data_IF_222562356558
#
_entry.id   IF_222562356558
#
_cell.length_a   1.000
_cell.length_b   1.000
_cell.length_c   1.000
_cell.angle_alpha   90.00
_cell.angle_beta   90.00
_cell.angle_gamma   90.00
#
_symmetry.space_group_name_H-M   'P 1'
#
loop_
_entity.id
_entity.type
_entity.pdbx_description
1 polymer ?
#
# COMPACT_ATOMS: atom_id res chain seq x y z
N UNK A 1 74.84 -4.23 -9.25
CA UNK A 1 74.41 -3.60 -9.39
C UNK A 1 72.67 -3.75 -9.37
N UNK A 2 72.01 -4.07 -8.62
CA UNK A 2 71.02 -4.52 -8.27
C UNK A 2 69.55 -3.73 -7.73
N UNK A 3 69.35 -2.91 -8.97
CA UNK A 3 68.27 -1.53 -8.21
C UNK A 3 66.42 -2.66 -8.34
N UNK A 4 66.07 -3.21 -7.19
CA UNK A 4 65.00 -3.44 -7.03
C UNK A 4 63.70 -2.61 -6.82
N UNK A 5 62.69 -2.50 -7.44
CA UNK A 5 61.55 -2.09 -7.79
C UNK A 5 60.48 -2.23 -7.08
N UNK A 6 60.29 -1.17 -5.99
CA UNK A 6 59.10 -1.67 -4.44
C UNK A 6 57.55 -0.93 -5.08
N UNK A 7 56.86 -2.07 -5.54
CA UNK A 7 55.52 -2.11 -6.41
C UNK A 7 54.98 -1.59 -5.06
N UNK A 8 53.98 -0.22 -4.65
CA UNK A 8 52.89 0.10 -3.59
C UNK A 8 51.75 -0.27 -4.02
N UNK A 9 51.70 -1.29 -3.22
CA UNK A 9 50.09 -1.71 -3.68
C UNK A 9 48.80 -1.02 -2.27
N UNK A 10 48.45 0.34 -3.06
CA UNK A 10 47.62 0.71 -2.26
C UNK A 10 46.32 -0.05 -2.33
N UNK A 11 46.25 -0.54 -1.30
CA UNK A 11 44.94 -0.99 -0.73
C UNK A 11 43.90 0.13 -0.72
N UNK A 12 42.89 0.38 -1.43
CA UNK A 12 41.46 1.12 -1.60
C UNK A 12 40.48 0.31 -0.55
N UNK A 13 40.76 0.47 0.83
CA UNK A 13 39.47 0.31 1.84
C UNK A 13 38.15 0.80 1.45
N UNK A 14 37.25 0.24 0.55
CA UNK A 14 35.99 0.26 0.74
C UNK A 14 35.70 0.29 1.79
N UNK A 15 35.46 1.20 3.06
CA UNK A 15 34.71 1.63 3.86
C UNK A 15 32.82 1.56 3.47
N UNK A 16 33.03 0.20 4.14
CA UNK A 16 30.99 0.42 3.71
C UNK A 16 30.75 1.65 4.49
N UNK A 17 30.24 2.02 3.68
CA UNK A 17 29.10 3.46 4.13
C UNK A 17 28.19 3.09 4.85
N UNK A 18 27.73 3.86 6.03
CA UNK A 18 27.51 3.50 6.92
C UNK A 18 25.73 3.08 7.18
N UNK A 19 25.45 1.98 7.75
CA UNK A 19 23.86 1.99 8.45
C UNK A 19 23.36 3.57 8.72
N UNK A 20 24.06 4.17 9.06
CA UNK A 20 23.65 5.65 9.39
C UNK A 20 22.42 6.37 8.79
N UNK A 21 22.40 6.29 7.45
CA UNK A 21 21.43 7.02 6.41
C UNK A 21 20.37 5.95 5.90
N UNK A 22 19.92 5.55 6.28
CA UNK A 22 18.70 4.34 6.36
C UNK A 22 17.73 5.28 6.44
N UNK A 23 16.48 5.99 5.82
CA UNK A 23 15.27 7.01 6.11
C UNK A 23 14.42 6.38 7.17
N UNK A 24 13.97 7.45 8.16
CA UNK A 24 13.30 6.93 9.24
C UNK A 24 11.84 6.32 9.36
N UNK A 25 11.27 7.05 8.13
CA UNK A 25 10.03 6.59 7.12
C UNK A 25 10.22 6.51 5.82
N UNK A 26 10.85 5.90 5.17
CA UNK A 26 10.66 5.47 3.89
C UNK A 26 10.24 5.59 2.66
N UNK A 27 8.94 5.33 3.45
CA UNK A 27 7.58 4.56 2.23
C UNK A 27 6.41 4.71 2.89
N UNK A 28 5.68 4.40 2.36
CA UNK A 28 4.04 4.29 2.96
C UNK A 28 4.04 3.34 4.07
N UNK A 29 3.54 3.72 5.02
CA UNK A 29 3.55 3.10 6.18
C UNK A 29 5.52 2.39 6.71
N UNK A 30 5.99 3.54 6.62
CA UNK A 30 7.27 3.15 6.96
C UNK A 30 8.19 2.39 5.97
N UNK A 31 8.88 2.02 6.67
CA UNK A 31 10.15 1.18 6.19
C UNK A 31 9.90 -0.40 6.02
N UNK A 32 9.71 -0.72 4.95
CA UNK A 32 8.98 -1.72 4.28
C UNK A 32 7.27 -1.90 4.68
N UNK A 33 6.95 -1.09 4.66
CA UNK A 33 5.72 -1.34 5.15
C UNK A 33 4.95 -1.40 6.39
N UNK A 34 6.19 -1.55 7.58
CA UNK A 34 5.49 -2.37 8.66
C UNK A 34 4.65 -1.61 9.25
N UNK A 35 4.35 -0.03 9.27
CA UNK A 35 3.73 0.58 9.98
C UNK A 35 4.66 1.19 11.48
N UNK A 36 5.28 0.64 11.82
CA UNK A 36 6.60 0.37 12.81
C UNK A 36 7.42 1.53 13.09
N UNK A 37 7.47 2.46 14.06
CA UNK A 37 8.66 3.35 14.33
C UNK A 37 9.64 3.07 15.21
N UNK A 38 10.72 2.95 15.21
CA UNK A 38 11.66 2.82 16.17
C UNK A 38 11.64 3.63 17.73
N UNK A 39 11.21 4.94 17.44
CA UNK A 39 10.83 6.00 18.51
C UNK A 39 9.82 5.63 19.25
N UNK A 40 9.62 6.14 20.04
CA UNK A 40 8.33 6.49 21.37
C UNK A 40 8.09 7.86 20.76
N UNK A 41 6.31 7.44 21.03
CA UNK A 41 5.33 8.76 20.23
C UNK A 41 4.30 9.28 21.48
N UNK A 42 3.98 10.43 21.95
CA UNK A 42 2.99 11.26 22.99
C UNK A 42 2.17 10.11 23.27
N UNK A 43 1.26 9.81 24.59
CA UNK A 43 0.61 9.38 24.87
C UNK A 43 -1.01 10.41 24.36
N UNK A 44 -0.92 11.36 23.66
CA UNK A 44 -1.90 12.04 22.96
C UNK A 44 -1.59 12.95 22.22
N UNK A 45 -2.52 12.89 20.58
CA UNK A 45 -2.31 13.77 19.65
C UNK A 45 -3.39 15.10 19.85
N UNK A 46 -2.60 16.31 20.73
CA UNK A 46 -4.05 17.27 21.11
C UNK A 46 -3.55 18.44 19.90
N UNK A 47 -4.25 18.80 19.22
CA UNK A 47 -4.40 20.18 19.11
C UNK A 47 -4.29 21.14 19.47
N UNK A 48 -4.34 21.06 20.79
CA UNK A 48 -4.28 22.11 21.90
C UNK A 48 -3.16 22.17 22.28
N UNK A 49 -2.68 21.07 23.13
CA UNK A 49 -1.34 20.63 24.07
C UNK A 49 -0.21 20.29 23.02
N UNK A 50 0.27 19.29 22.59
CA UNK A 50 0.97 19.06 22.07
C UNK A 50 1.88 19.42 19.86
N UNK A 51 0.25 19.99 19.48
CA UNK A 51 0.96 20.11 18.36
C UNK A 51 2.28 21.24 18.21
N UNK A 52 3.08 21.19 17.01
CA UNK A 52 4.41 21.48 16.82
C UNK A 52 3.80 22.53 15.78
N UNK A 53 3.43 22.21 14.84
CA UNK A 53 3.13 23.22 13.59
C UNK A 53 1.87 22.77 12.91
N UNK A 54 1.33 23.29 11.88
CA UNK A 54 0.06 23.13 11.13
C UNK A 54 0.37 23.76 9.95
N UNK A 55 0.56 23.53 8.24
CA UNK A 55 0.52 24.01 7.24
C UNK A 55 -0.06 23.72 6.34
N UNK A 56 -0.61 24.22 5.60
CA UNK A 56 -1.39 24.01 4.24
C UNK A 56 -0.62 23.52 3.21
N UNK A 57 -0.84 22.25 2.27
CA UNK A 57 -0.19 21.74 1.57
C UNK A 57 -1.50 21.20 -0.05
N UNK A 58 -0.84 21.56 -0.61
CA UNK A 58 -1.95 20.95 -2.01
C UNK A 58 -1.93 19.74 -1.59
N UNK A 59 -3.81 19.66 -2.64
CA UNK A 59 -4.43 18.15 -2.32
C UNK A 59 -4.26 17.31 -2.27
N UNK A 60 -4.26 16.22 -1.95
CA UNK A 60 -3.63 14.81 -2.09
C UNK A 60 -4.21 13.90 -1.03
N UNK A 61 -3.47 12.76 -1.23
CA UNK A 61 -4.00 11.52 -0.52
C UNK A 61 -2.63 10.63 -0.08
N UNK A 62 -1.64 11.10 -0.58
CA UNK A 62 -0.43 10.12 -0.03
C UNK A 62 -0.19 10.67 1.58
N UNK A 63 0.39 9.42 2.28
CA UNK A 63 1.37 9.63 3.17
C UNK A 63 2.85 10.39 3.28
N UNK A 64 2.88 11.05 4.61
CA UNK A 64 4.44 11.54 4.55
C UNK A 64 5.09 10.30 4.54
N UNK A 65 6.41 10.68 3.89
CA UNK A 65 7.83 10.17 3.80
C UNK A 65 9.19 10.67 4.37
N UNK A 66 10.31 10.38 5.18
CA UNK A 66 10.96 10.95 6.03
C UNK A 66 11.98 10.43 5.85
N UNK A 67 13.32 11.23 5.12
CA UNK A 67 14.46 10.73 5.33
C UNK A 67 15.03 12.16 5.60
N UNK A 68 16.17 11.97 7.15
CA UNK A 68 16.69 12.76 7.61
C UNK A 68 15.67 14.18 8.48
N UNK A 69 16.26 15.43 8.10
CA UNK A 69 15.37 16.38 8.57
C UNK A 69 14.30 17.18 6.98
N UNK A 70 13.93 15.58 6.62
CA UNK A 70 13.28 16.54 5.03
C UNK A 70 12.04 15.53 5.06
N UNK A 71 11.17 15.99 4.76
CA UNK A 71 9.90 15.25 4.66
C UNK A 71 9.24 15.56 3.44
N UNK A 72 8.38 14.47 2.65
CA UNK A 72 7.92 14.00 1.52
C UNK A 72 6.63 13.96 1.19
N UNK A 73 5.97 14.87 0.22
CA UNK A 73 4.23 14.26 0.12
C UNK A 73 4.34 14.68 -1.18
N UNK A 74 3.03 13.94 -2.03
CA UNK A 74 3.22 14.54 -3.85
C UNK A 74 1.56 15.17 -2.84
N UNK A 75 0.82 16.05 -4.54
CA UNK A 75 0.07 16.57 -4.48
C UNK A 75 -0.31 16.82 -5.40
N UNK A 76 -1.40 17.93 -5.96
CA UNK A 76 -2.20 18.39 -7.25
C UNK A 76 -3.06 19.83 -7.05
N UNK A 77 -2.22 20.44 -8.08
CA UNK A 77 -3.21 21.69 -8.36
C UNK A 77 -3.21 21.68 -9.69
N UNK A 78 -4.62 22.62 -10.15
CA UNK A 78 -4.41 22.79 -11.62
C UNK A 78 -4.81 21.58 -12.59
N UNK A 79 -3.39 21.44 -12.84
CA UNK A 79 -2.99 20.86 -14.20
C UNK A 79 -1.60 20.31 -13.81
N UNK A 80 -1.28 20.59 -12.70
CA UNK A 80 0.11 20.01 -12.22
C UNK A 80 -0.03 19.22 -10.75
N UNK A 81 1.05 17.79 -10.96
CA UNK A 81 0.83 16.61 -10.22
C UNK A 81 2.31 17.09 -9.52
N UNK A 82 2.38 17.57 -8.16
CA UNK A 82 3.18 18.19 -7.33
C UNK A 82 4.33 16.69 -6.50
N UNK A 83 5.46 16.66 -6.35
CA UNK A 83 6.55 16.27 -5.77
C UNK A 83 7.22 17.53 -4.67
N UNK A 84 6.84 17.46 -3.31
CA UNK A 84 6.85 18.13 -2.26
C UNK A 84 7.93 17.97 -1.08
N UNK A 85 9.35 18.77 -1.09
CA UNK A 85 10.29 18.41 0.59
C UNK A 85 9.59 19.41 0.99
N UNK A 86 9.40 19.33 2.42
CA UNK A 86 9.38 20.13 3.71
C UNK A 86 10.85 19.91 4.86
N UNK A 87 11.14 20.89 4.95
CA UNK A 87 11.51 20.66 6.72
C UNK A 87 10.62 20.00 7.33
N UNK A 88 10.90 18.60 8.33
CA UNK A 88 10.20 18.57 9.09
C UNK A 88 9.99 18.73 10.53
N UNK A 89 10.68 19.80 10.96
CA UNK A 89 10.79 20.41 12.07
C UNK A 89 9.91 21.86 12.19
N UNK A 90 9.92 22.51 11.21
CA UNK A 90 8.70 23.58 11.31
C UNK A 90 7.64 23.37 10.21
N UNK A 91 8.08 22.40 8.84
CA UNK A 91 7.15 22.20 7.47
C UNK A 91 7.31 23.57 6.50
N UNK A 92 8.58 24.25 6.85
CA UNK A 92 9.04 24.84 5.60
C UNK A 92 9.03 24.17 4.25
N UNK A 93 8.39 24.97 3.36
CA UNK A 93 8.55 24.05 1.85
C UNK A 93 10.16 24.44 1.56
N UNK A 94 10.91 23.14 1.16
CA UNK A 94 12.56 23.43 0.96
C UNK A 94 12.65 23.51 -0.55
N UNK A 95 11.62 22.69 -1.70
CA UNK A 95 11.41 22.75 -3.45
C UNK A 95 10.24 21.83 -3.40
N UNK A 96 9.98 22.29 -3.96
CA UNK A 96 8.60 21.75 -5.04
C UNK A 96 9.08 21.56 -6.65
N UNK A 97 8.46 20.13 -7.11
CA UNK A 97 9.02 20.14 -8.03
C UNK A 97 6.94 19.58 -9.12
N UNK A 98 6.93 19.52 -10.36
CA UNK A 98 6.11 19.34 -11.43
C UNK A 98 6.32 18.39 -11.99
N UNK A 99 5.35 17.64 -12.49
CA UNK A 99 4.91 16.68 -13.87
C UNK A 99 3.51 17.61 -14.23
N UNK A 100 3.13 17.79 -15.49
CA UNK A 100 1.75 17.73 -15.95
C UNK A 100 1.15 16.84 -16.40
N UNK A 101 -0.52 17.03 -16.17
CA UNK A 101 -1.48 15.91 -16.50
C UNK A 101 -2.73 16.65 -17.03
N UNK A 102 -3.52 16.40 -17.45
CA UNK A 102 -4.93 16.38 -17.81
C UNK A 102 -6.01 17.28 -17.31
N UNK A 103 -5.61 17.45 -15.90
CA UNK A 103 -6.28 17.96 -14.98
C UNK A 103 -7.68 16.80 -14.17
N UNK A 104 -7.93 15.38 -14.87
CA UNK A 104 -9.01 15.25 -14.04
C UNK A 104 -8.72 14.30 -13.32
N UNK A 105 -9.41 14.03 -12.08
CA UNK A 105 -9.44 13.24 -11.49
C UNK A 105 -9.66 11.66 -11.60
N UNK A 106 -9.00 10.49 -11.24
CA UNK A 106 -9.37 9.04 -11.62
C UNK A 106 -10.30 8.60 -10.37
N UNK A 107 -11.38 8.57 -10.85
CA UNK A 107 -12.48 7.89 -9.77
C UNK A 107 -12.47 8.76 -8.51
N UNK A 108 -12.45 7.68 -7.60
CA UNK A 108 -12.48 7.91 -6.40
C UNK A 108 -11.27 8.85 -4.99
N UNK A 109 -10.16 8.15 -6.06
CA UNK A 109 -8.93 8.64 -5.73
C UNK A 109 -8.14 10.08 -5.55
N UNK A 110 -7.46 10.90 -5.32
CA UNK A 110 -6.88 12.04 -5.70
C UNK A 110 -5.65 11.61 -6.97
N UNK A 111 -5.64 12.86 -8.12
CA UNK A 111 -4.49 12.33 -8.57
C UNK A 111 -3.27 12.16 -8.11
N UNK A 112 -2.54 12.61 -6.88
CA UNK A 112 -1.80 12.51 -5.87
C UNK A 112 -2.05 11.50 -4.85
N UNK A 113 -2.61 10.13 -4.54
CA UNK A 113 -2.62 8.91 -3.87
C UNK A 113 -1.73 8.55 -3.44
N UNK A 114 -0.65 8.18 -4.31
CA UNK A 114 0.35 6.85 -4.11
C UNK A 114 1.37 7.51 -3.20
N UNK A 115 1.85 7.63 -2.04
CA UNK A 115 2.84 7.96 -1.18
C UNK A 115 4.04 8.16 -1.51
N UNK A 116 5.37 8.95 -2.13
CA UNK A 116 6.44 8.79 -2.39
C UNK A 116 7.32 7.58 -1.49
N UNK A 117 8.63 7.46 -2.48
CA UNK A 117 9.13 6.44 -1.20
C UNK A 117 10.49 7.15 -1.94
N UNK A 118 11.65 7.17 -0.21
CA UNK A 118 12.92 7.44 -0.46
C UNK A 118 13.89 6.40 -0.08
N UNK A 119 15.27 6.35 -0.58
CA UNK A 119 16.02 5.58 0.27
C UNK A 119 17.47 6.35 0.74
N UNK A 120 16.72 7.68 1.12
CA UNK A 120 17.69 8.52 1.86
C UNK A 120 18.62 9.74 0.49
N UNK A 121 18.80 9.01 -0.85
CA UNK A 121 19.39 9.76 -2.01
C UNK A 121 18.46 10.34 -3.02
N UNK A 122 17.31 9.35 -3.15
CA UNK A 122 16.70 9.78 -3.76
C UNK A 122 15.05 9.63 -3.71
N UNK A 123 14.20 10.28 -3.72
CA UNK A 123 13.31 10.59 -4.00
C UNK A 123 12.13 9.95 -5.27
N UNK A 124 11.11 9.22 -5.08
CA UNK A 124 10.63 8.17 -6.23
C UNK A 124 9.00 8.92 -5.86
N UNK A 125 8.22 9.43 -7.23
CA UNK A 125 7.02 9.68 -7.35
C UNK A 125 6.26 9.04 -7.98
N UNK A 126 4.88 8.51 -7.77
CA UNK A 126 4.19 7.77 -8.53
C UNK A 126 2.88 8.55 -8.86
N UNK A 127 2.14 8.65 -9.98
CA UNK A 127 0.84 9.52 -10.46
C UNK A 127 0.08 8.58 -11.32
N UNK A 128 -1.48 8.29 -11.49
CA UNK A 128 -2.09 7.65 -11.84
C UNK A 128 -1.94 7.96 -13.38
N UNK A 129 -1.43 9.33 -13.58
CA UNK A 129 -1.93 10.23 -15.07
C UNK A 129 -0.85 10.57 -15.69
N UNK A 130 0.74 10.04 -15.37
CA UNK A 130 1.62 10.49 -15.34
C UNK A 130 2.56 9.14 -15.61
N UNK A 131 2.99 8.34 -14.47
CA UNK A 131 3.75 7.10 -14.11
C UNK A 131 4.47 7.60 -13.12
N UNK A 132 6.21 7.41 -13.35
CA UNK A 132 7.04 7.27 -11.83
C UNK A 132 7.95 8.86 -12.51
N UNK A 133 8.57 9.10 -11.24
CA UNK A 133 9.49 10.43 -11.82
C UNK A 133 10.14 10.22 -10.27
N UNK A 134 11.47 10.48 -10.49
CA UNK A 134 12.60 10.25 -9.54
C UNK A 134 13.38 11.93 -9.39
N UNK A 135 13.93 12.15 -8.51
CA UNK A 135 14.46 13.46 -7.57
C UNK A 135 15.15 12.84 -7.28
N UNK A 136 16.63 13.75 -6.99
CA UNK A 136 17.42 13.69 -5.85
C UNK A 136 16.92 14.74 -4.63
N UNK A 137 17.61 14.69 -2.80
CA UNK A 137 17.54 15.03 -2.55
C UNK A 137 17.04 16.42 -2.46
N UNK A 138 17.78 17.05 -3.24
CA UNK A 138 17.84 18.66 -3.46
C UNK A 138 16.92 19.51 -4.48
N UNK A 139 16.16 18.38 -5.22
CA UNK A 139 14.72 18.34 -6.32
C UNK A 139 14.82 18.28 -7.50
N UNK A 140 16.54 18.22 -7.65
CA UNK A 140 16.49 17.78 -9.26
C UNK A 140 16.62 16.48 -9.70
N UNK A 141 16.14 16.60 -10.94
CA UNK A 141 14.89 15.65 -11.11
C UNK A 141 16.21 14.33 -12.39
N UNK A 142 16.30 13.39 -12.08
CA UNK A 142 17.04 12.60 -12.02
C UNK A 142 16.61 11.84 -13.24
N UNK A 143 15.32 11.08 -13.62
CA UNK A 143 14.57 10.60 -14.47
C UNK A 143 13.30 10.24 -14.48
N UNK A 144 12.21 10.19 -15.43
CA UNK A 144 11.04 10.09 -15.11
C UNK A 144 10.85 9.13 -16.29
N UNK A 145 9.85 7.93 -16.37
CA UNK A 145 9.00 6.94 -16.89
C UNK A 145 7.68 7.21 -16.77
N UNK A 146 6.91 8.31 -18.02
CA UNK A 146 5.47 8.11 -18.25
C UNK A 146 5.01 7.23 -18.71
N UNK A 147 4.54 6.21 -17.85
CA UNK A 147 3.69 5.14 -18.74
C UNK A 147 2.27 4.85 -18.04
N UNK A 148 1.76 6.08 -17.37
CA UNK A 148 0.22 6.52 -17.71
C UNK A 148 -0.29 7.06 -18.77
N UNK A 149 -1.93 7.01 -18.74
CA UNK A 149 -2.57 6.88 -17.51
C UNK A 149 -2.52 5.18 -17.34
N UNK A 150 -2.88 4.65 -16.15
CA UNK A 150 -3.22 2.97 -16.00
C UNK A 150 -4.65 3.14 -15.57
N UNK A 151 -4.75 1.53 -15.73
CA UNK A 151 -6.38 1.64 -16.07
C UNK A 151 -6.88 0.80 -15.00
N UNK A 152 -7.08 2.08 -13.74
CA UNK A 152 -7.58 1.33 -12.95
C UNK A 152 -8.55 2.12 -12.17
N UNK A 153 -9.98 1.76 -11.89
CA UNK A 153 -11.16 2.27 -12.04
C UNK A 153 -11.29 4.14 -10.95
N UNK A 154 -10.92 3.74 -9.75
CA UNK A 154 -10.60 4.05 -8.71
C UNK A 154 -9.26 5.24 -8.98
N UNK A 155 -8.20 5.37 -9.45
CA UNK A 155 -7.30 5.45 -9.77
C UNK A 155 -6.18 4.99 -8.84
N UNK A 156 -4.93 4.63 -9.28
CA UNK A 156 -3.41 4.27 -8.57
C UNK A 156 -3.23 4.93 -7.16
N UNK A 157 -3.03 4.00 -6.26
CA UNK A 157 -2.73 4.50 -4.78
C UNK A 157 -1.43 3.55 -4.35
N UNK A 158 -1.46 2.35 -5.44
CA UNK A 158 0.15 2.00 -4.99
C UNK A 158 1.48 2.53 -5.00
N UNK A 159 1.62 2.45 -3.90
CA UNK A 159 3.36 3.41 -3.73
C UNK A 159 4.31 2.59 -4.37
N UNK A 160 5.51 3.37 -4.54
CA UNK A 160 6.61 2.20 -5.37
C UNK A 160 7.73 2.29 -3.93
N UNK A 161 8.13 1.02 -4.29
CA UNK A 161 8.92 0.32 -3.03
C UNK A 161 10.19 -0.01 -3.47
N UNK A 162 11.33 0.80 -2.49
CA UNK A 162 13.04 0.73 -2.85
C UNK A 162 13.48 -0.31 -2.40
N UNK A 163 14.37 -1.13 -3.11
CA UNK A 163 15.08 -2.30 -2.15
C UNK A 163 16.49 -2.41 -3.13
N UNK A 164 17.47 -1.88 -2.39
CA UNK A 164 18.85 -2.23 -3.05
C UNK A 164 19.52 -1.76 -4.27
N UNK A 165 19.45 -1.44 -5.68
CA UNK A 165 19.42 -0.83 -6.55
C UNK A 165 18.70 -0.64 -7.41
N UNK A 166 16.78 -1.07 -6.86
CA UNK A 166 16.22 -1.01 -7.42
C UNK A 166 14.48 -0.40 -7.35
N UNK A 167 13.68 0.16 -7.13
CA UNK A 167 12.66 1.08 -7.54
C UNK A 167 11.23 0.16 -8.11
N UNK A 168 10.82 -0.42 -7.41
CA UNK A 168 9.70 -1.39 -7.99
C UNK A 168 8.40 -1.21 -7.69
N UNK A 169 7.31 -1.44 -8.86
CA UNK A 169 5.92 -0.79 -8.81
C UNK A 169 4.74 -2.04 -9.37
N UNK A 170 4.18 -2.17 -8.63
CA UNK A 170 3.05 -2.84 -8.46
C UNK A 170 2.15 -2.12 -9.86
N UNK A 171 1.74 -2.78 -10.53
CA UNK A 171 0.31 -1.82 -11.44
C UNK A 171 -0.29 -3.01 -11.85
N UNK A 172 -1.29 -3.34 -11.00
CA UNK A 172 -2.71 -4.36 -11.17
C UNK A 172 -3.43 -3.34 -11.53
N UNK A 173 -3.81 -3.42 -12.73
CA UNK A 173 -4.77 -3.06 -13.72
C UNK A 173 -5.99 -3.60 -14.55
N UNK A 174 -6.91 -3.30 -14.91
CA UNK A 174 -7.86 -3.70 -15.81
C UNK A 174 -7.23 -4.30 -17.15
N UNK A 175 -7.28 -5.48 -17.22
CA UNK A 175 -6.05 -5.76 -18.22
C UNK A 175 -4.79 -5.52 -18.30
N UNK A 176 -4.16 -6.50 -18.22
CA UNK A 176 -2.79 -5.96 -18.55
C UNK A 176 -2.05 -5.65 -17.43
N UNK A 177 -2.14 -6.67 -16.04
CA UNK A 177 -1.53 -6.03 -14.99
C UNK A 177 0.05 -6.67 -14.89
N UNK A 178 0.79 -5.98 -13.86
CA UNK A 178 2.36 -6.32 -14.01
C UNK A 178 2.94 -5.59 -13.01
N UNK A 179 3.97 -6.13 -12.75
CA UNK A 179 4.78 -5.55 -11.85
C UNK A 179 5.92 -5.06 -12.55
N UNK A 180 6.76 -4.13 -12.14
CA UNK A 180 8.29 -3.67 -13.05
C UNK A 180 9.50 -3.21 -11.65
N UNK A 181 10.31 -3.25 -12.28
CA UNK A 181 11.46 -2.79 -11.74
C UNK A 181 12.27 -1.93 -12.56
N UNK A 182 12.60 -0.61 -12.20
CA UNK A 182 13.30 0.29 -12.64
C UNK A 182 14.76 0.50 -11.44
N UNK A 183 16.12 0.29 -12.53
CA UNK A 183 17.24 1.17 -11.86
C UNK A 183 16.91 2.66 -11.53
N UNK A 184 17.20 2.74 -9.78
CA UNK A 184 16.82 3.93 -9.12
C UNK A 184 17.46 5.28 -9.41
N UNK A 185 18.94 5.04 -10.13
CA UNK A 185 19.48 5.97 -10.54
C UNK A 185 19.41 6.40 -11.66
N UNK A 186 19.14 5.37 -12.68
CA UNK A 186 18.57 5.91 -14.36
C UNK A 186 17.23 5.71 -14.38
N UNK A 187 16.43 5.00 -14.29
CA UNK A 187 15.09 5.28 -14.27
C UNK A 187 14.89 3.88 -15.47
N UNK A 188 16.09 2.98 -15.95
CA UNK A 188 16.20 1.68 -16.65
C UNK A 188 15.22 0.84 -15.89
N UNK A 189 14.42 0.42 -16.66
CA UNK A 189 13.76 -1.03 -16.59
C UNK A 189 14.60 -2.27 -16.55
N UNK A 190 15.01 -2.97 -15.43
CA UNK A 190 15.69 -3.78 -15.01
C UNK A 190 14.54 -5.10 -15.29
N UNK A 191 13.37 -5.43 -15.04
CA UNK A 191 12.74 -6.25 -15.47
C UNK A 191 11.04 -5.81 -15.20
N UNK A 192 10.19 -6.42 -16.28
CA UNK A 192 8.46 -6.59 -16.06
C UNK A 192 8.12 -7.61 -16.58
N UNK A 193 7.25 -8.25 -15.61
CA UNK A 193 6.38 -9.07 -15.36
C UNK A 193 5.23 -8.94 -15.61
N UNK A 194 4.41 -9.81 -16.58
CA UNK A 194 2.95 -9.48 -16.40
C UNK A 194 2.53 -10.32 -15.21
N UNK A 195 1.05 -10.09 -15.00
CA UNK A 195 0.21 -10.66 -14.11
C UNK A 195 -1.23 -11.53 -14.62
N UNK A 196 -1.29 -11.87 -15.64
CA UNK A 196 -2.26 -12.88 -16.20
C UNK A 196 -3.23 -13.13 -15.06
N UNK A 197 -4.22 -12.91 -15.59
CA UNK A 197 -5.68 -13.45 -13.90
C UNK A 197 -5.65 -12.59 -13.11
N UNK A 198 -4.96 -11.82 -12.89
CA UNK A 198 -5.25 -10.33 -12.10
C UNK A 198 -5.42 -8.90 -12.40
N UNK A 199 -6.56 -8.64 -11.45
CA UNK A 199 -7.68 -6.99 -12.30
C UNK A 199 -7.17 -6.03 -11.53
N UNK A 200 -7.40 -4.91 -10.74
CA UNK A 200 -7.17 -3.47 -10.58
C UNK A 200 -7.12 -3.78 -9.05
N UNK A 201 -6.01 -3.68 -8.02
CA UNK A 201 -5.88 -3.49 -6.53
C UNK A 201 -5.03 -2.62 -6.50
N UNK A 202 -4.98 -2.61 -4.90
CA UNK A 202 -4.23 -0.87 -4.46
C UNK A 202 -3.12 -0.79 -3.30
N UNK A 203 -3.16 -2.70 -3.32
CA UNK A 203 -2.02 -2.62 -2.23
C UNK A 203 -0.48 -2.16 -2.42
N UNK A 204 -0.14 -2.19 -1.93
CA UNK A 204 1.72 -1.52 -1.85
C UNK A 204 2.33 -3.27 -1.58
N UNK A 205 3.46 -3.33 -2.30
CA UNK A 205 3.97 -4.63 -1.88
C UNK A 205 4.55 -4.47 -1.39
N UNK A 206 5.50 -5.43 -0.07
CA UNK A 206 6.35 -5.55 0.65
C UNK A 206 7.52 -6.62 0.51
N UNK A 207 9.03 -6.60 1.19
CA UNK A 207 10.08 -7.00 0.60
C UNK A 207 10.31 -7.95 1.89
N UNK A 208 10.55 -9.22 1.40
CA UNK A 208 10.73 -10.19 2.40
C UNK A 208 12.47 -10.81 1.75
N UNK A 209 13.36 -10.49 2.93
CA UNK A 209 15.00 -10.41 2.36
C UNK A 209 15.40 -11.01 4.06
N UNK A 210 15.50 -12.37 3.52
CA UNK A 210 16.11 -13.09 5.23
C UNK A 210 17.59 -13.42 4.43
N UNK A 211 18.21 -13.69 5.55
CA UNK A 211 19.61 -14.19 5.62
C UNK A 211 20.33 -14.75 4.82
N UNK A 212 20.87 -14.41 3.94
CA UNK A 212 21.45 -15.36 2.72
C UNK A 212 20.74 -16.02 2.13
N UNK A 213 19.87 -15.76 1.64
CA UNK A 213 19.02 -16.35 0.83
C UNK A 213 18.31 -14.76 -0.19
N UNK A 214 17.78 -14.83 -1.43
CA UNK A 214 17.57 -14.00 -2.12
C UNK A 214 16.48 -13.32 -1.85
N UNK A 215 16.17 -11.77 -2.09
CA UNK A 215 15.04 -11.02 -1.31
C UNK A 215 13.70 -11.63 -2.59
N UNK A 216 12.64 -11.38 -1.52
CA UNK A 216 11.27 -11.32 -2.23
C UNK A 216 10.40 -10.83 -2.33
N UNK A 217 9.55 -10.27 -3.24
CA UNK A 217 8.68 -9.25 -3.25
C UNK A 217 7.69 -10.10 -3.23
N UNK A 218 6.53 -9.61 -2.24
CA UNK A 218 5.46 -9.94 -1.55
C UNK A 218 4.54 -9.24 -2.10
N UNK A 219 3.63 -9.39 -3.19
CA UNK A 219 2.49 -8.92 -3.85
C UNK A 219 1.55 -9.39 -3.25
N UNK A 220 -0.02 -8.59 -2.93
CA UNK A 220 -1.23 -9.15 -2.47
C UNK A 220 -2.25 -8.15 -3.66
N UNK A 221 -2.20 -8.89 -4.58
CA UNK A 221 -3.19 -8.84 -5.81
C UNK A 221 -4.87 -9.40 -5.68
N UNK A 222 -5.73 -8.92 -6.56
CA UNK A 222 -6.83 -9.47 -6.61
C UNK A 222 -7.00 -10.81 -7.03
N UNK A 223 -7.62 -11.49 -6.23
CA UNK A 223 -7.49 -12.96 -6.17
C UNK A 223 -6.33 -13.96 -6.32
N UNK A 224 -5.15 -13.07 -6.08
CA UNK A 224 -3.80 -13.91 -5.94
C UNK A 224 -3.04 -13.24 -5.02
N UNK A 225 -2.40 -13.66 -3.74
CA UNK A 225 -1.00 -13.34 -3.04
C UNK A 225 0.48 -14.11 -3.45
N UNK A 226 1.13 -13.28 -4.01
CA UNK A 226 1.99 -13.93 -4.35
C UNK A 226 3.47 -13.39 -4.45
N UNK A 227 4.58 -14.15 -4.41
CA UNK A 227 6.13 -14.05 -4.12
C UNK A 227 6.50 -14.19 -5.74
N UNK A 228 7.58 -12.84 -5.28
CA UNK A 228 8.72 -12.53 -6.74
C UNK A 228 9.62 -12.41 -6.34
N UNK A 229 11.07 -13.15 -7.01
CA UNK A 229 12.21 -13.25 -6.75
C UNK A 229 12.48 -11.25 -7.20
N UNK A 230 13.16 -10.30 -6.30
CA UNK A 230 13.40 -8.80 -6.32
C UNK A 230 14.35 -9.07 -7.50
N UNK A 231 15.04 -9.52 -7.34
CA UNK A 231 16.89 -9.57 -9.08
C UNK A 231 15.75 -9.30 -10.16
N UNK A 232 15.31 -10.89 -10.53
CA UNK A 232 14.29 -11.30 -11.59
C UNK A 232 13.01 -10.83 -11.99
N UNK A 233 12.16 -10.79 -10.94
CA UNK A 233 10.77 -11.00 -11.03
C UNK A 233 10.14 -12.10 -11.68
N UNK A 234 10.85 -12.84 -11.19
CA UNK A 234 10.17 -14.60 -11.61
C UNK A 234 9.08 -14.60 -10.25
N UNK A 235 8.29 -15.13 -10.69
CA UNK A 235 7.11 -15.69 -9.91
C UNK A 235 7.46 -16.98 -8.98
N UNK A 236 8.11 -17.08 -7.51
CA UNK A 236 8.03 -17.98 -6.85
C UNK A 236 7.14 -18.79 -6.20
N UNK A 237 6.14 -18.57 -5.51
CA UNK A 237 4.92 -19.30 -4.88
C UNK A 237 3.43 -18.08 -5.29
N UNK A 238 2.34 -18.90 -4.78
CA UNK A 238 1.22 -17.97 -4.91
C UNK A 238 0.39 -18.55 -3.92
N UNK A 239 -0.50 -17.98 -3.45
CA UNK A 239 -1.59 -18.23 -3.06
C UNK A 239 -3.03 -18.17 -3.44
N UNK A 240 -3.96 -18.92 -4.10
CA UNK A 240 -5.37 -18.58 -5.14
C UNK A 240 -6.28 -18.34 -4.03
N UNK A 241 -7.39 -17.59 -4.61
CA UNK A 241 -8.98 -17.42 -4.16
C UNK A 241 -8.74 -16.56 -2.87
N UNK A 242 -7.94 -15.20 -2.89
CA UNK A 242 -8.23 -13.92 -2.23
C UNK A 242 -8.98 -13.51 -2.58
N UNK A 243 -9.21 -12.44 -2.12
CA UNK A 243 -10.28 -11.28 -2.39
C UNK A 243 -10.29 -10.56 -3.71
N UNK A 244 -11.04 -9.72 -4.09
CA UNK A 244 -10.97 -8.92 -5.11
C UNK A 244 -10.52 -7.33 -4.25
N UNK A 245 -10.21 -6.92 -5.37
CA UNK A 245 -9.01 -5.32 -4.79
C UNK A 245 -8.65 -5.17 -3.72
N UNK A 246 -7.86 -6.04 -3.51
CA UNK A 246 -7.00 -5.52 -1.74
C UNK A 246 -6.34 -5.07 -1.79
N UNK A 247 -5.85 -3.97 -1.11
CA UNK A 247 -5.51 -2.80 -0.93
C UNK A 247 -4.57 -2.77 0.72
N UNK A 248 -5.02 -3.83 0.95
CA UNK A 248 -3.68 -3.77 2.40
C UNK A 248 -2.14 -4.45 2.32
N UNK A 249 -1.61 -3.86 2.58
CA UNK A 249 0.01 -3.89 2.78
C UNK A 249 0.18 -5.18 2.94
N UNK A 250 0.91 -6.58 3.00
CA UNK A 250 1.64 -7.51 3.33
C UNK A 250 2.57 -6.97 4.91
N UNK A 251 2.34 -8.01 6.11
CA UNK A 251 2.79 -7.16 7.34
C UNK A 251 3.96 -8.53 7.45
N UNK A 252 4.96 -8.54 7.45
CA UNK A 252 6.27 -9.40 7.44
C UNK A 252 6.59 -9.40 9.44
N UNK A 253 6.63 -10.44 9.61
CA UNK A 253 7.41 -10.91 10.78
C UNK A 253 8.17 -11.69 10.56
N UNK A 254 9.40 -11.74 11.20
CA UNK A 254 10.46 -13.10 11.14
C UNK A 254 10.12 -13.64 9.68
N UNK A 255 10.01 -15.25 9.56
CA UNK A 255 9.25 -15.87 8.35
C UNK A 255 8.34 -15.87 8.04
N UNK A 256 7.45 -15.19 8.46
CA UNK A 256 5.76 -15.23 8.16
C UNK A 256 5.16 -13.83 7.95
N UNK A 257 4.17 -13.92 7.39
CA UNK A 257 3.38 -12.64 6.42
C UNK A 257 2.01 -12.70 6.82
N UNK A 258 1.30 -11.65 7.37
CA UNK A 258 0.17 -11.16 7.66
C UNK A 258 -0.56 -10.47 6.50
N UNK A 259 -1.32 -10.91 5.32
CA UNK A 259 -2.24 -10.15 4.98
C UNK A 259 -3.40 -10.26 4.98
N UNK A 260 -3.87 -9.14 5.13
CA UNK A 260 -5.84 -8.53 5.20
C UNK A 260 -6.08 -8.25 3.38
N UNK A 261 -6.41 -9.56 3.21
CA UNK A 261 -7.32 -9.50 2.25
C UNK A 261 -8.84 -9.74 1.99
N UNK A 262 -9.25 -8.88 1.76
CA UNK A 262 -10.82 -8.84 2.64
C UNK A 262 -11.50 -7.48 1.75
N UNK A 263 -12.44 -7.75 1.14
CA UNK A 263 -13.42 -7.22 0.15
C UNK A 263 -14.71 -7.83 0.60
N UNK A 264 -15.92 -6.86 0.23
CA UNK A 264 -17.30 -7.18 0.82
C UNK A 264 -17.74 -8.37 -0.42
N UNK A 265 -18.20 -9.36 -0.36
CA UNK A 265 -18.23 -10.33 -1.27
C UNK A 265 -19.23 -9.88 -2.30
N UNK A 266 -19.26 -9.66 -3.59
CA UNK A 266 -20.15 -9.79 -4.60
C UNK A 266 -21.38 -10.08 -4.17
N UNK A 267 -21.91 -11.35 -4.28
CA UNK A 267 -23.26 -12.49 -3.29
C UNK A 267 -23.85 -11.27 -2.68
N UNK A 268 -23.02 -10.58 -1.56
CA UNK A 268 -23.85 -9.45 -0.29
C UNK A 268 -24.42 -8.56 -1.33
N UNK A 269 -24.44 -7.78 -2.19
CA UNK A 269 -24.65 -6.91 -3.09
C UNK A 269 -25.68 -6.98 -4.02
N UNK A 270 -26.08 -8.77 -4.22
CA UNK A 270 -27.15 -9.16 -4.98
C UNK A 270 -26.92 -9.18 -6.66
N UNK A 271 -25.49 -9.30 -6.92
CA UNK A 271 -25.12 -10.12 -7.53
C UNK A 271 -25.33 -11.76 -8.27
N UNK A 272 -25.79 -11.87 -9.47
CA UNK A 272 -25.84 -13.67 -9.72
C UNK A 272 -24.55 -14.18 -9.44
N UNK A 273 -25.21 -15.22 -9.20
CA UNK A 273 -24.03 -16.09 -8.73
C UNK A 273 -23.02 -16.86 -9.94
N UNK A 274 -21.84 -16.67 -10.51
CA UNK A 274 -21.44 -16.57 -11.38
C UNK A 274 -20.64 -18.18 -11.53
N UNK A 275 -20.80 -19.01 -12.12
CA UNK A 275 -20.00 -20.59 -12.39
C UNK A 275 -19.95 -20.96 -13.69
N UNK A 276 -19.19 -21.82 -13.98
CA UNK A 276 -19.41 -22.61 -14.90
C UNK A 276 -18.27 -22.68 -16.22
N UNK A 277 -18.14 -23.18 -17.46
CA UNK A 277 -17.10 -22.05 -18.23
C UNK A 277 -17.75 -21.19 -19.35
N UNK A 278 -17.17 -20.27 -20.06
CA UNK A 278 -17.62 -19.64 -21.04
C UNK A 278 -18.36 -20.19 -22.01
N UNK A 279 -17.86 -21.27 -22.42
CA UNK A 279 -18.36 -22.31 -23.24
C UNK A 279 -19.98 -22.43 -22.53
N UNK A 280 -20.01 -23.15 -21.20
CA UNK A 280 -21.42 -23.38 -21.12
C UNK A 280 -22.37 -21.74 -20.73
N UNK A 281 -22.15 -20.97 -20.72
CA UNK A 281 -22.68 -19.60 -20.38
C UNK A 281 -23.32 -18.85 -21.88
N UNK A 282 -22.20 -19.64 -22.91
CA UNK A 282 -22.44 -18.98 -24.08
C UNK A 282 -23.79 -20.13 -24.93
N UNK A 283 -23.52 -21.02 -24.69
CA UNK A 283 -24.37 -22.11 -25.06
C UNK A 283 -25.87 -21.92 -24.30
N UNK A 284 -26.03 -21.58 -23.18
CA UNK A 284 -27.16 -20.71 -22.51
C UNK A 284 -27.81 -19.61 -22.83
N UNK A 285 -26.91 -18.39 -23.46
CA UNK A 285 -27.35 -17.19 -23.36
C UNK A 285 -26.87 -16.25 -24.69
N UNK A 286 -26.27 -16.48 -25.29
CA UNK A 286 -25.65 -16.11 -26.91
C UNK A 286 -26.63 -16.44 -27.69
N UNK A 287 -27.63 -15.19 -27.62
CA UNK A 287 -28.77 -15.85 -28.61
C UNK A 287 -28.98 -15.56 -30.07
N UNK A 288 -27.95 -14.60 -30.45
CA UNK A 288 -27.43 -13.76 -31.59
C UNK A 288 -26.52 -14.43 -31.82
N UNK A 289 -25.36 -15.50 -31.31
CA UNK A 289 -24.78 -15.91 -31.72
C UNK A 289 -23.51 -15.30 -32.67
N UNK A 290 -22.78 -14.41 -31.84
CA UNK A 290 -22.23 -13.62 -31.71
C UNK A 290 -20.78 -14.11 -31.22
N UNK A 291 -21.03 -14.67 -30.29
CA UNK A 291 -19.79 -15.41 -29.28
C UNK A 291 -19.60 -14.92 -28.00
N UNK A 292 -20.39 -13.62 -27.86
CA UNK A 292 -20.12 -12.53 -26.58
C UNK A 292 -21.59 -13.17 -26.01
N UNK A 293 -21.48 -12.80 -24.87
CA UNK A 293 -23.10 -12.15 -23.64
C UNK A 293 -23.19 -11.12 -23.35
N UNK A 294 -23.51 -10.40 -24.82
CA UNK A 294 -24.27 -9.04 -24.64
C UNK A 294 -25.02 -8.41 -23.39
N UNK A 295 -25.39 -7.27 -23.31
CA UNK A 295 -26.01 -7.24 -21.90
C UNK A 295 -28.03 -6.97 -21.94
N UNK A 296 -28.18 -7.57 -23.16
CA UNK A 296 -29.79 -7.34 -23.58
C UNK A 296 -29.74 -9.28 -23.64
N UNK A 297 -28.49 -10.05 -23.42
CA UNK A 297 -28.87 -11.20 -23.45
C UNK A 297 -29.06 -11.94 -22.18
N UNK A 298 -29.14 -10.85 -20.92
CA UNK A 298 -28.56 -11.50 -19.48
C UNK A 298 -29.49 -10.46 -18.61
N UNK A 299 -30.86 -10.59 -19.03
CA UNK A 299 -31.84 -10.02 -18.05
C UNK A 299 -31.70 -10.44 -16.36
N UNK A 300 -31.31 -9.26 -15.78
CA UNK A 300 -30.59 -9.63 -14.30
C UNK A 300 -30.47 -8.13 -14.02
N UNK A 301 -31.47 -8.03 -13.01
CA UNK A 301 -31.70 -6.01 -13.08
C UNK A 301 -30.34 -5.56 -12.02
N UNK A 302 -29.84 -6.37 -11.28
CA UNK A 302 -28.71 -5.88 -10.43
C UNK A 302 -27.41 -5.70 -11.07
N UNK A 303 -27.14 -7.20 -12.16
CA UNK A 303 -26.15 -7.00 -13.27
C UNK A 303 -26.33 -5.72 -14.05
N UNK A 304 -27.21 -5.48 -14.50
CA UNK A 304 -27.30 -4.30 -15.55
C UNK A 304 -26.75 -3.02 -15.01
N UNK A 305 -27.08 -2.79 -13.87
CA UNK A 305 -26.65 -1.54 -13.24
C UNK A 305 -25.46 -1.73 -12.79
N UNK A 306 -24.40 -3.10 -12.60
CA UNK A 306 -23.14 -3.49 -12.05
C UNK A 306 -22.30 -3.73 -13.21
N UNK A 307 -22.53 -4.00 -14.70
CA UNK A 307 -22.39 -3.68 -15.73
C UNK A 307 -20.94 -3.89 -16.42
N UNK A 308 -20.70 -2.27 -16.09
CA UNK A 308 -19.31 -2.26 -16.06
C UNK A 308 -18.01 -2.42 -14.98
N UNK A 309 -18.78 -3.52 -13.93
CA UNK A 309 -17.94 -3.93 -12.95
C UNK A 309 -16.96 -5.09 -13.40
N UNK A 310 -17.65 -5.38 -14.84
CA UNK A 310 -17.34 -6.96 -15.35
C UNK A 310 -16.99 -7.08 -16.65
N UNK A 311 -17.14 -5.92 -17.20
CA UNK A 311 -16.91 -5.75 -18.58
C UNK A 311 -15.63 -5.09 -18.43
N UNK A 312 -14.96 -5.22 -18.48
CA UNK A 312 -13.23 -4.69 -18.14
C UNK A 312 -12.71 -4.15 -19.88
N UNK A 313 -13.26 -3.86 -20.74
CA UNK A 313 -12.81 -3.87 -21.69
C UNK A 313 -13.98 -2.18 -22.19
N UNK A 314 -14.82 -2.18 -21.76
CA UNK A 314 -16.13 -1.63 -22.41
C UNK A 314 -16.53 -1.16 -23.48
N UNK A 315 -16.79 -2.99 -23.93
CA UNK A 315 -17.03 -3.29 -25.14
C UNK A 315 -18.60 -3.64 -24.88
N UNK A 316 -19.45 -3.17 -23.73
CA UNK A 316 -20.02 -3.62 -23.73
C UNK A 316 -21.30 -5.13 -23.20
N UNK A 317 -20.02 -6.50 -23.61
CA UNK A 317 -20.37 -7.39 -23.81
C UNK A 317 -19.77 -8.41 -22.71
N UNK A 318 -19.91 -9.55 -22.42
CA UNK A 318 -19.10 -10.42 -21.64
C UNK A 318 -18.20 -11.43 -22.52
N UNK A 319 -16.82 -10.76 -22.93
CA UNK A 319 -16.46 -12.24 -23.70
C UNK A 319 -15.57 -13.47 -22.02
N UNK A 320 -14.55 -14.15 -22.62
CA UNK A 320 -14.07 -15.35 -22.05
C UNK A 320 -13.19 -14.62 -20.48
N UNK A 321 -12.55 -13.84 -20.93
CA UNK A 321 -11.90 -13.03 -20.20
C UNK A 321 -12.74 -12.23 -19.09
N UNK A 322 -13.65 -11.58 -19.27
CA UNK A 322 -15.12 -11.09 -18.60
C UNK A 322 -15.66 -12.01 -17.72
N UNK A 323 -16.09 -12.99 -18.09
CA UNK A 323 -16.36 -14.12 -17.60
C UNK A 323 -15.56 -14.90 -16.65
N UNK A 324 -14.31 -15.47 -17.00
CA UNK A 324 -13.11 -15.52 -15.79
C UNK A 324 -13.00 -14.73 -14.50
N UNK A 325 -12.76 -13.26 -14.97
CA UNK A 325 -12.72 -12.56 -14.04
C UNK A 325 -14.19 -12.45 -13.20
N UNK A 326 -15.53 -12.51 -13.58
CA UNK A 326 -16.60 -12.68 -13.05
C UNK A 326 -16.81 -14.04 -11.81
N UNK A 327 -16.66 -14.89 -12.30
CA UNK A 327 -16.27 -16.34 -11.67
C UNK A 327 -15.01 -16.41 -10.54
N UNK A 328 -14.50 -16.18 -10.83
CA UNK A 328 -13.27 -15.76 -9.84
C UNK A 328 -13.72 -14.37 -8.83
N UNK A 329 -14.46 -13.36 -8.84
CA UNK A 329 -15.23 -12.88 -7.96
C UNK A 329 -16.19 -13.84 -7.24
N UNK A 330 -16.48 -14.24 -8.03
CA UNK A 330 -17.84 -15.10 -7.01
C UNK A 330 -16.78 -16.39 -6.61
N UNK A 331 -15.33 -16.81 -6.42
CA UNK A 331 -15.20 -17.62 -5.34
C UNK A 331 -14.40 -17.07 -4.60
N UNK A 332 -13.84 -15.78 -5.13
CA UNK A 332 -12.84 -14.89 -3.96
C UNK A 332 -13.24 -15.07 -2.15
N UNK A 333 -12.35 -15.27 -1.38
CA UNK A 333 -12.56 -15.17 -0.32
C UNK A 333 -11.42 -14.57 0.84
N UNK A 334 -12.30 -13.54 0.97
CA UNK A 334 -11.51 -12.50 2.10
C UNK A 334 -11.19 -13.21 3.45
N UNK A 335 -9.90 -12.47 3.72
CA UNK A 335 -9.92 -12.58 5.40
C UNK A 335 -8.27 -12.31 5.75
N UNK A 336 -8.00 -11.85 7.06
CA UNK A 336 -6.49 -12.32 7.24
C UNK A 336 -6.02 -13.57 7.21
N UNK A 337 -4.64 -13.70 6.57
CA UNK A 337 -4.13 -14.88 6.19
C UNK A 337 -2.92 -14.81 6.68
N UNK A 338 -2.12 -15.83 7.50
CA UNK A 338 -0.76 -16.44 8.02
C UNK A 338 -0.33 -16.87 7.04
N UNK A 339 0.85 -16.34 6.85
CA UNK A 339 1.64 -17.15 4.97
C UNK A 339 2.77 -17.22 5.47
N UNK A 340 3.11 -18.78 6.04
CA UNK A 340 5.10 -19.10 6.35
C UNK A 340 5.46 -18.84 4.72
N UNK A 341 6.39 -17.88 4.68
CA UNK A 341 7.30 -17.49 3.53
C UNK A 341 8.10 -18.95 3.50
N UNK A 342 9.01 -18.60 2.08
CA UNK A 342 9.31 -19.58 1.51
C UNK A 342 8.73 -20.77 0.57
N UNK A 343 8.61 -21.39 -0.08
CA UNK A 343 7.88 -22.57 -0.73
C UNK A 343 7.76 -22.26 -2.23
N UNK A 344 7.48 -23.34 -3.16
CA UNK A 344 7.78 -22.83 -4.38
C UNK A 344 6.36 -23.51 -4.90
N UNK A 345 5.74 -22.44 -6.30
CA UNK A 345 4.30 -22.68 -6.75
C UNK A 345 3.18 -22.68 -5.63
N UNK A 346 2.20 -23.26 -6.32
CA UNK A 346 0.93 -23.23 -5.51
C UNK A 346 0.90 -23.39 -4.05
N UNK A 347 0.93 -22.74 -2.74
CA UNK A 347 1.10 -22.88 -1.66
C UNK A 347 0.03 -22.86 -0.60
N UNK A 348 -1.02 -22.62 -1.18
CA UNK A 348 -2.58 -22.20 -0.58
C UNK A 348 -2.76 -23.30 0.30
N UNK A 349 -2.29 -24.50 0.23
CA UNK A 349 -2.64 -25.82 1.10
C UNK A 349 -1.89 -26.20 2.11
N UNK A 350 -0.31 -25.87 1.53
CA UNK A 350 0.82 -26.12 2.20
C UNK A 350 1.29 -24.80 3.30
N UNK A 351 1.13 -23.62 3.22
CA UNK A 351 1.77 -22.03 3.78
C UNK A 351 0.61 -21.69 4.48
N UNK A 352 -0.29 -21.76 4.26
CA UNK A 352 -1.79 -20.89 4.81
C UNK A 352 -1.67 -21.60 6.00
N UNK A 353 -1.54 -20.90 7.29
CA UNK A 353 -0.94 -21.72 8.86
C UNK A 353 -2.68 -21.46 9.04
N UNK A 354 -3.22 -20.51 9.08
CA UNK A 354 -4.57 -19.86 9.64
C UNK A 354 -5.02 -18.53 8.45
N UNK A 355 -6.41 -18.83 8.91
CA UNK A 355 -6.83 -17.39 8.04
C UNK A 355 -8.38 -16.86 9.15
N UNK A 356 -8.11 -16.09 9.79
CA UNK A 356 -9.20 -14.95 10.47
C UNK A 356 -10.49 -14.54 9.62
N UNK A 357 -11.47 -14.99 9.62
CA UNK A 357 -12.93 -14.66 8.71
C UNK A 357 -14.03 -13.55 9.37
N UNK A 358 -13.51 -13.33 10.50
CA UNK A 358 -14.85 -12.39 10.98
C UNK A 358 -14.88 -11.02 10.42
N UNK A 359 -16.04 -10.95 9.65
CA UNK A 359 -15.95 -9.80 9.17
C UNK A 359 -16.30 -8.57 9.72
N UNK A 360 -16.96 -8.32 11.24
CA UNK A 360 -16.94 -7.20 11.86
C UNK A 360 -15.21 -6.44 12.16
N UNK A 361 -14.27 -7.33 12.45
CA UNK A 361 -13.28 -7.07 12.39
C UNK A 361 -12.22 -6.83 11.10
N UNK A 362 -12.82 -7.35 10.47
CA UNK A 362 -11.55 -7.24 8.71
C UNK A 362 -11.84 -5.97 8.47
N UNK A 363 -10.74 -5.35 8.30
CA UNK A 363 -10.76 -3.53 7.47
C UNK A 363 -11.01 -3.76 6.09
N UNK A 364 -11.79 -3.16 5.33
CA UNK A 364 -11.70 -3.06 3.65
C UNK A 364 -10.40 -2.01 3.45
N UNK A 365 -10.20 -0.91 4.00
CA UNK A 365 -9.03 -0.43 3.36
C UNK A 365 -7.66 -0.08 4.19
N UNK A 366 -7.88 -0.50 5.68
CA UNK A 366 -6.37 -0.12 6.10
C UNK A 366 -5.68 -1.50 6.13
N UNK A 367 -4.66 -1.66 6.02
CA UNK A 367 -3.75 -2.96 6.55
C UNK A 367 -3.39 -2.98 7.80
N UNK A 368 -3.12 -4.13 8.23
CA UNK A 368 -2.81 -4.66 9.72
C UNK A 368 -1.49 -4.13 10.25
N UNK A 369 -1.25 -3.64 11.87
CA UNK A 369 0.07 -3.45 12.15
C UNK A 369 0.65 -4.68 13.09
N UNK A 370 1.57 -5.19 13.22
CA UNK A 370 2.20 -5.94 13.87
C UNK A 370 2.80 -5.38 15.02
N UNK A 371 3.29 -5.61 16.30
CA UNK A 371 3.89 -4.65 17.30
C UNK A 371 3.33 -5.56 18.52
N UNK A 372 4.59 -5.57 19.57
CA UNK A 372 4.66 -6.37 20.71
C UNK A 372 3.68 -7.43 20.61
N UNK A 373 4.04 -8.63 19.99
CA UNK A 373 3.57 -9.72 19.85
C UNK A 373 2.35 -10.44 19.42
N UNK A 374 1.73 -9.49 18.74
CA UNK A 374 0.13 -9.14 18.78
C UNK A 374 -0.31 -8.55 17.31
N UNK A 375 -0.75 -8.84 16.30
CA UNK A 375 -1.65 -8.33 15.16
C UNK A 375 -3.01 -6.81 15.25
N UNK A 376 -2.98 -6.17 15.10
CA UNK A 376 -3.97 -5.38 15.38
C UNK A 376 -4.58 -5.06 13.70
N UNK A 377 -5.74 -5.03 14.14
CA UNK A 377 -6.49 -4.38 12.98
C UNK A 377 -7.54 -3.06 13.39
N UNK A 378 -8.00 -2.22 12.36
CA UNK A 378 -9.02 -1.02 12.37
C UNK A 378 -10.11 -1.53 11.53
N UNK A 379 -11.00 -1.49 11.61
CA UNK A 379 -12.17 -1.67 10.68
C UNK A 379 -13.79 -0.65 11.19
N UNK A 380 -14.64 -0.98 10.20
CA UNK A 380 -15.50 0.33 9.86
C UNK A 380 -16.30 0.32 11.27
N UNK A 381 -16.52 1.34 11.72
CA UNK A 381 -17.06 1.67 13.07
C UNK A 381 -16.29 1.73 14.33
N UNK A 382 -14.98 1.60 13.61
CA UNK A 382 -13.81 2.11 14.94
C UNK A 382 -13.91 0.67 15.77
N UNK A 383 -14.43 -0.06 14.84
CA UNK A 383 -14.12 -1.55 15.83
C UNK A 383 -12.42 -1.92 15.72
N UNK A 384 -11.74 -2.49 16.92
CA UNK A 384 -10.32 -2.21 16.83
C UNK A 384 -10.25 -3.61 17.49
N UNK A 385 -9.91 -4.48 17.31
CA UNK A 385 -8.97 -5.72 17.33
C UNK A 385 -7.88 -6.32 16.78
N UNK A 386 -7.34 -7.09 18.40
CA UNK A 386 -6.23 -7.74 18.68
C UNK A 386 -6.42 -9.16 18.72
N UNK A 387 -5.51 -9.58 17.68
CA UNK A 387 -5.09 -11.10 17.29
C UNK A 387 -4.01 -12.05 17.77
N UNK A 388 -4.20 -13.13 18.59
CA UNK A 388 -2.74 -13.77 18.30
C UNK A 388 -2.18 -14.11 16.59
N UNK A 389 -0.83 -14.02 16.98
CA UNK A 389 -0.51 -14.03 15.73
C UNK A 389 -0.33 -15.47 15.02
N UNK A 390 -0.11 -16.09 16.12
CA UNK A 390 0.19 -18.10 16.24
C UNK A 390 -0.61 -18.89 16.18
N UNK A 391 -1.72 -18.20 16.49
CA UNK A 391 -3.19 -18.92 16.48
C UNK A 391 -4.12 -18.77 15.66
N UNK A 392 -4.10 -16.77 15.36
CA UNK A 392 -5.50 -16.26 14.46
C UNK A 392 -6.24 -16.11 15.52
N UNK A 393 -6.48 -16.64 16.72
CA UNK A 393 -7.33 -16.25 17.84
C UNK A 393 -7.62 -14.66 17.86
N UNK A 394 -9.07 -14.37 18.12
CA UNK A 394 -9.60 -12.64 18.62
C UNK A 394 -8.80 -12.69 19.93
N UNK A 395 -8.09 -11.85 20.39
CA UNK A 395 -7.68 -11.97 21.47
C UNK A 395 -8.90 -10.63 22.23
N UNK A 396 -8.56 -9.58 22.13
CA UNK A 396 -10.38 -8.71 22.27
C UNK A 396 -10.59 -7.87 21.15
N UNK A 397 -11.72 -7.66 20.91
CA UNK A 397 -12.49 -6.89 19.98
C UNK A 397 -13.45 -5.62 20.98
N UNK A 398 -13.19 -4.57 20.34
CA UNK A 398 -14.14 -3.56 21.04
C UNK A 398 -14.26 -2.17 19.75
N UNK A 399 -14.92 -1.17 20.44
CA UNK A 399 -14.74 0.30 19.77
C UNK A 399 -13.97 0.93 20.35
N UNK A 400 -12.79 1.58 19.96
CA UNK A 400 -12.33 2.77 20.27
C UNK A 400 -12.72 3.63 20.68
N UNK A 401 -14.02 4.62 19.89
CA UNK A 401 -14.57 5.55 20.70
C UNK A 401 -15.57 6.09 20.02
N UNK A 402 -15.79 7.02 19.07
CA UNK A 402 -17.38 7.28 18.52
C UNK A 402 -17.82 6.35 17.52
N UNK A 403 -18.97 6.13 17.11
CA UNK A 403 -18.24 5.23 15.50
C UNK A 403 -17.87 6.04 14.27
N UNK A 404 -16.75 5.59 13.82
CA UNK A 404 -15.87 6.38 12.49
C UNK A 404 -15.60 5.17 11.53
N UNK A 405 -15.23 5.86 10.24
CA UNK A 405 -14.90 4.99 9.59
C UNK A 405 -13.19 5.66 9.44
N UNK A 406 -12.21 4.50 8.55
CA UNK A 406 -11.20 4.67 8.77
C UNK A 406 -10.55 4.15 6.90
N UNK A 407 -9.98 5.13 6.69
CA UNK A 407 -9.09 4.73 5.74
C UNK A 407 -7.49 4.59 5.94
N UNK A 408 -7.11 5.37 6.67
CA UNK A 408 -5.92 5.50 7.43
C UNK A 408 -5.93 4.02 8.12
N UNK A 409 -4.20 3.32 8.07
CA UNK A 409 -3.64 2.21 8.61
C UNK A 409 -3.31 2.55 10.17
N UNK A 410 -3.16 1.83 10.88
CA UNK A 410 -2.63 2.09 12.21
C UNK A 410 -1.20 2.23 12.03
N UNK A 411 -0.53 3.00 12.89
CA UNK A 411 0.70 2.76 12.68
C UNK A 411 1.56 3.16 14.17
N UNK A 412 2.84 2.03 14.39
CA UNK A 412 2.95 2.20 15.79
C UNK A 412 4.20 2.40 16.41
N UNK A 413 4.55 3.37 17.75
CA UNK A 413 5.85 3.46 17.95
C UNK A 413 5.88 3.30 19.61
N UNK A 414 7.09 2.74 19.90
CA UNK A 414 6.96 3.11 21.69
C UNK A 414 6.16 2.24 22.49
N UNK A 415 5.17 1.11 21.70
CA UNK A 415 4.54 0.18 22.40
C UNK A 415 3.08 1.11 22.59
N UNK A 416 2.94 1.72 21.53
CA UNK A 416 1.77 2.83 21.32
C UNK A 416 1.09 2.73 20.25
N UNK A 417 -0.18 2.74 19.47
CA UNK A 417 -0.89 2.71 17.97
C UNK A 417 -1.65 3.76 17.91
N UNK A 418 -1.19 4.63 16.27
CA UNK A 418 -1.92 6.17 16.45
C UNK A 418 -3.05 5.13 15.38
N UNK A 419 -3.82 5.95 15.77
CA UNK A 419 -5.41 6.00 14.83
C UNK A 419 -5.49 7.50 14.32
N UNK A 420 -6.61 7.63 12.92
CA UNK A 420 -6.41 8.65 12.55
C UNK A 420 -7.83 8.13 11.59
N UNK A 421 -9.22 8.05 12.22
CA UNK A 421 -10.31 8.69 11.73
C UNK A 421 -10.45 9.45 10.33
N UNK A 422 -11.36 8.96 9.17
CA UNK A 422 -11.43 10.13 7.75
C UNK A 422 -12.24 11.19 8.19
N UNK A 423 -12.87 11.42 9.14
CA UNK A 423 -13.38 12.92 9.83
C UNK A 423 -12.26 13.26 10.79
N UNK A 424 -11.14 13.25 10.75
CA UNK A 424 -9.81 13.74 12.12
C UNK A 424 -10.29 13.66 13.12
N UNK A 425 -10.73 12.65 13.88
CA UNK A 425 -10.42 11.60 15.17
C UNK A 425 -9.09 11.00 15.08
N UNK A 426 -8.47 11.59 16.15
CA UNK A 426 -7.05 11.24 16.30
C UNK A 426 -6.81 10.21 17.76
N UNK A 427 -6.94 8.70 17.76
CA UNK A 427 -6.67 8.36 18.95
C UNK A 427 -5.30 7.66 19.00
N UNK A 428 -5.04 7.92 20.44
CA UNK A 428 -3.81 6.82 20.74
C UNK A 428 -4.24 5.59 21.60
N UNK A 429 -3.64 4.63 21.78
CA UNK A 429 -3.84 3.21 21.78
C UNK A 429 -2.63 2.30 22.74
N UNK A 430 -2.98 1.88 24.12
CA UNK A 430 -1.38 1.26 24.55
C UNK A 430 -1.36 0.04 23.73
N UNK A 431 -0.63 -0.48 23.15
CA UNK A 431 -0.61 -1.49 21.96
C UNK A 431 0.04 -2.83 22.92
N UNK A 432 -1.18 -3.44 23.83
CA UNK A 432 -1.04 -4.33 24.47
C UNK A 432 -1.71 -5.48 23.93
N UNK A 433 -2.22 -6.70 24.11
CA UNK A 433 -2.96 -7.49 23.65
C UNK A 433 -4.63 -7.44 24.19
N UNK A 434 -4.58 -6.70 25.35
CA UNK A 434 -5.98 -6.68 26.04
C UNK A 434 -5.67 -4.85 25.91
N UNK A 435 -5.15 -4.39 24.71
CA UNK A 435 -5.11 -2.99 24.22
C UNK A 435 -6.42 -2.24 24.90
N UNK A 436 -5.61 -0.98 25.37
CA UNK A 436 -6.58 0.50 26.19
C UNK A 436 -6.25 2.01 25.22
N UNK A 437 -7.06 2.71 25.23
CA UNK A 437 -7.77 3.70 25.00
C UNK A 437 -6.87 4.75 25.51
N UNK A 438 -5.78 5.38 25.29
CA UNK A 438 -5.29 6.55 26.02
C UNK A 438 -5.66 7.79 25.87
N UNK A 439 -6.13 8.03 24.68
CA UNK A 439 -6.67 9.38 24.40
C UNK A 439 -7.23 9.50 23.15
N UNK A 440 -7.92 10.51 22.82
CA UNK A 440 -8.72 10.68 21.54
C UNK A 440 -8.87 12.26 21.22
N UNK A 441 -8.50 12.96 20.39
CA UNK A 441 -8.49 14.02 20.21
C UNK A 441 -9.65 14.30 18.75
N UNK A 442 -9.42 15.63 17.96
CA UNK A 442 -9.69 15.62 16.79
C UNK A 442 -9.37 16.78 16.13
N UNK A 443 -8.88 17.03 15.49
CA UNK A 443 -8.62 17.84 14.02
C UNK A 443 -10.28 18.29 12.75
N UNK A 444 -10.34 19.72 12.81
CA UNK A 444 -11.55 19.93 12.00
C UNK A 444 -11.48 19.28 10.58
N UNK A 445 -10.93 18.79 9.91
CA UNK A 445 -10.42 17.78 8.72
C UNK A 445 -10.21 16.50 8.24
N UNK A 446 -10.82 16.03 6.68
CA UNK A 446 -10.84 14.88 6.64
C UNK A 446 -9.67 14.10 6.41
N UNK A 447 -9.10 13.06 6.93
CA UNK A 447 -7.87 12.66 7.17
C UNK A 447 -7.95 11.10 6.10
N UNK A 448 -7.30 10.87 4.99
CA UNK A 448 -7.60 9.63 4.15
C UNK A 448 -5.96 9.37 4.39
N UNK A 449 -4.96 9.68 4.27
CA UNK A 449 -3.24 9.49 4.44
C UNK A 449 -3.23 8.45 5.90
N UNK A 450 -2.15 7.52 6.13
CA UNK A 450 -1.81 7.39 6.87
C UNK A 450 -0.67 7.71 7.43
N UNK A 451 -0.84 8.25 9.15
CA UNK A 451 0.20 8.69 9.58
C UNK A 451 1.69 8.58 9.45
N UNK A 452 2.55 9.22 9.61
CA UNK A 452 4.17 9.21 9.63
C UNK A 452 4.65 8.79 11.26
N UNK A 453 5.72 8.21 11.30
CA UNK A 453 5.97 8.35 12.60
C UNK A 453 8.00 8.64 12.52
N UNK A 454 8.56 9.91 12.90
CA UNK A 454 10.02 9.83 12.85
C UNK A 454 10.46 11.01 14.40
N UNK A 455 11.67 10.21 14.74
CA UNK A 455 12.23 11.03 15.97
C UNK A 455 11.32 11.62 17.08
N UNK A 456 9.99 10.59 17.48
CA UNK A 456 9.69 10.94 18.24
C UNK A 456 8.19 11.92 18.05
N UNK A 457 8.40 12.34 16.55
CA UNK A 457 7.03 13.13 15.91
C UNK A 457 6.56 12.54 15.35
N UNK A 458 4.92 12.73 15.11
CA UNK A 458 3.97 12.30 14.55
C UNK A 458 3.14 13.39 13.88
N UNK A 459 3.19 13.06 12.35
CA UNK A 459 2.86 13.70 11.33
C UNK A 459 1.93 12.90 10.31
N UNK A 460 0.30 13.67 10.47
CA UNK A 460 -0.91 13.51 10.15
C UNK A 460 -1.54 14.77 8.85
N UNK A 461 -1.49 14.10 7.84
CA UNK A 461 -1.76 14.60 6.72
C UNK A 461 -3.46 14.51 6.53
N UNK A 462 -3.98 15.81 6.58
CA UNK A 462 -5.59 15.81 5.92
C UNK A 462 -5.41 16.04 4.80
N UNK A 463 -6.33 16.61 3.71
CA UNK A 463 -6.92 16.69 2.47
C UNK A 463 -5.96 17.85 2.01
N UNK A 464 -5.90 19.66 2.70
CA UNK A 464 -5.37 20.22 2.58
C UNK A 464 -4.02 20.60 3.32
N UNK A 465 -3.69 20.22 4.59
CA UNK A 465 -2.76 20.43 5.60
C UNK A 465 -2.17 19.23 6.18
N UNK A 466 -0.83 19.45 6.31
CA UNK A 466 0.19 18.35 7.31
C UNK A 466 0.13 19.19 8.89
N UNK A 467 0.21 18.25 9.57
CA UNK A 467 0.32 18.38 11.01
C UNK A 467 1.18 17.72 11.63
N UNK A 468 2.08 18.56 12.81
CA UNK A 468 3.15 17.75 13.19
C UNK A 468 2.77 17.93 15.05
N UNK A 469 3.37 16.38 15.43
CA UNK A 469 2.77 16.64 17.09
C UNK A 469 3.99 15.71 17.32
N UNK A 470 3.89 15.91 19.21
CA UNK A 470 5.53 16.04 19.20
C UNK A 470 5.56 16.09 20.95
N UNK A 471 5.93 15.20 21.34
CA UNK A 471 5.94 14.49 23.60
C UNK A 471 6.59 15.72 23.62
N UNK A 472 6.26 16.83 24.83
CA UNK A 472 6.50 16.86 25.40
C UNK A 472 7.71 16.41 26.45
N UNK A 473 8.75 16.98 26.12
CA UNK A 473 9.90 16.37 26.94
C UNK A 473 9.33 16.72 28.44
N UNK A 474 9.70 15.54 29.14
CA UNK A 474 9.54 15.87 30.71
C UNK A 474 10.73 16.94 31.26
N UNK A 475 10.45 18.08 31.57
CA UNK A 475 11.92 18.30 32.23
C UNK A 475 11.96 17.87 33.62
#
# INVERSE_FOLDING_TARGET
MYVGALSLLLALSLTAAAEDDAPEWGGFRGNNGTGVAASSIPDALDPEGNLMWRIEVPAGYSSPTIAGDRLFITGAEGTSLLTICMDRFDGTEIWRQEVGFDGKRPGANSPAAPSPATDGVGVYSVFHSFGIVAYDLEGNKLWENETGPFNIPHGMSTSPVVHGEMVMLQVDQDRSAYLVAYDRRTGKERWKVERPGVTHSYATPTVYAPEGKPAQLIVSGSFQIASYAVETGEKLWWVDGSAWQTKSVPVIHGDRCYINAFMQAPSAIGLPKFAGSFEDILAERDENGDGLINRNEWEHEFLQMAWFIFDLDDDNAFGAEDWEYAVACGRATGGLFAIDLGGEGDVGTSHVDWKFTDRRSLPDIPSPVFCNDTIFLIAEGGIFTSIDPESGEEIKQGRVAEPESYFASPVSAGGRIVLASKSGQLSVIRADAEWELLSTHRIDEEVWSTPAIAGGQVFIRSQQALYCFEGRSED
#
